data_IF_120501358968
#
_entry.id   IF_120501358968
#
_cell.length_a   1.000
_cell.length_b   1.000
_cell.length_c   1.000
_cell.angle_alpha   90.00
_cell.angle_beta   90.00
_cell.angle_gamma   90.00
#
_symmetry.space_group_name_H-M   'P 1'
#
loop_
_entity.id
_entity.type
_entity.pdbx_description
1 polymer ?
#
# COMPACT_ATOMS: atom_id res chain seq x y z
N UNK A 1 -14.95 11.40 -4.49
CA UNK A 1 -15.00 10.05 -3.39
C UNK A 1 -13.79 9.87 -2.20
N UNK A 2 -13.64 10.24 -1.20
CA UNK A 2 -12.57 10.48 -0.37
C UNK A 2 -12.93 8.77 0.29
N UNK A 3 -11.73 7.68 0.02
CA UNK A 3 -12.05 6.33 0.56
C UNK A 3 -11.25 6.54 1.96
N UNK A 4 -11.69 6.43 3.42
CA UNK A 4 -11.86 6.72 4.26
C UNK A 4 -11.32 5.53 4.55
N UNK A 5 -9.84 4.92 4.75
CA UNK A 5 -9.23 4.01 4.85
C UNK A 5 -9.18 3.87 6.70
N UNK A 6 -9.79 3.28 6.91
CA UNK A 6 -9.92 2.43 8.43
C UNK A 6 -8.22 2.07 8.58
N UNK A 7 -8.15 2.36 9.47
CA UNK A 7 -6.65 2.35 10.03
C UNK A 7 -6.22 1.11 10.07
N UNK A 8 -5.28 0.26 9.10
CA UNK A 8 -4.71 -0.82 8.72
C UNK A 8 -3.59 -0.64 9.68
N UNK A 9 -3.28 -1.35 10.66
CA UNK A 9 -2.00 -0.45 11.32
C UNK A 9 -1.23 -1.56 10.77
N UNK A 10 0.39 -0.54 9.87
CA UNK A 10 1.64 -0.94 9.90
C UNK A 10 1.27 -0.32 8.75
N UNK A 11 0.44 0.26 8.06
CA UNK A 11 0.31 0.94 6.86
C UNK A 11 1.02 2.34 7.02
N UNK A 12 2.40 2.85 6.21
CA UNK A 12 2.45 3.74 6.48
C UNK A 12 2.49 4.89 5.23
N UNK A 13 1.74 4.28 4.39
CA UNK A 13 1.64 5.46 2.94
C UNK A 13 0.96 4.57 1.91
N UNK A 14 0.01 5.21 1.05
CA UNK A 14 -1.10 4.39 -0.14
C UNK A 14 -0.59 5.46 -0.85
N UNK A 15 -0.18 4.96 -2.51
CA UNK A 15 -0.24 5.49 -3.43
C UNK A 15 -1.09 5.04 -4.86
N UNK A 16 -1.67 5.89 -5.30
CA UNK A 16 -2.27 5.84 -6.76
C UNK A 16 -1.59 5.82 -7.84
N UNK A 17 -1.05 4.64 -8.51
CA UNK A 17 -0.66 5.11 -9.60
C UNK A 17 -0.60 3.91 -10.90
N UNK A 18 -1.53 4.80 -12.03
CA UNK A 18 -2.08 3.91 -13.48
C UNK A 18 -2.75 3.01 -13.69
N UNK A 19 -4.06 3.37 -12.07
CA UNK A 19 -4.84 2.25 -11.55
C UNK A 19 -4.74 1.53 -10.75
N UNK A 20 -3.42 1.35 -10.22
CA UNK A 20 -2.79 0.58 -9.54
C UNK A 20 -2.80 0.97 -7.71
N UNK A 21 -2.99 0.26 -6.66
CA UNK A 21 -2.79 0.92 -5.34
C UNK A 21 -1.86 0.02 -5.09
N UNK A 22 -0.36 0.96 -4.38
CA UNK A 22 0.68 0.55 -3.78
C UNK A 22 0.32 1.08 -2.37
N UNK A 23 0.95 0.19 -1.45
CA UNK A 23 0.17 0.01 0.45
C UNK A 23 2.23 -0.56 -0.13
N UNK A 24 2.43 0.93 1.09
CA UNK A 24 4.20 0.69 1.59
C UNK A 24 3.38 0.81 3.54
N UNK A 25 4.48 -0.42 3.62
CA UNK A 25 3.92 -0.40 5.15
C UNK A 25 5.12 -1.32 5.98
N UNK A 26 5.24 -1.38 7.07
CA UNK A 26 6.15 -2.52 7.99
C UNK A 26 4.87 -3.95 8.08
N UNK A 27 5.20 -4.76 8.03
CA UNK A 27 4.97 -6.24 8.78
C UNK A 27 4.07 -6.58 7.75
N UNK A 28 4.33 -6.58 6.07
CA UNK A 28 3.51 -6.76 4.84
C UNK A 28 2.49 -7.69 4.99
N UNK A 29 2.97 -9.00 5.73
CA UNK A 29 1.93 -10.35 5.96
C UNK A 29 1.00 -9.98 6.62
N UNK A 30 1.16 -9.18 7.97
CA UNK A 30 -0.20 -8.60 8.45
C UNK A 30 -1.05 -7.69 7.44
N UNK A 31 -0.45 -6.71 7.03
CA UNK A 31 -1.31 -6.41 6.08
C UNK A 31 -2.03 -6.94 4.88
N UNK A 32 -1.62 -7.80 4.68
CA UNK A 32 -2.03 -8.26 3.59
C UNK A 32 -3.22 -8.99 3.75
N UNK A 33 -2.79 -9.71 5.54
CA UNK A 33 -4.07 -10.68 6.39
C UNK A 33 -5.11 -9.96 6.14
N UNK A 34 -4.78 -8.68 6.48
CA UNK A 34 -6.00 -7.77 6.88
C UNK A 34 -6.98 -6.99 5.95
N UNK A 35 -5.77 -6.57 4.96
CA UNK A 35 -6.74 -6.15 3.38
C UNK A 35 -6.90 -7.57 2.72
N UNK A 36 -7.37 -8.52 2.82
CA UNK A 36 -7.87 -9.69 2.02
C UNK A 36 -9.13 -9.68 3.16
N UNK A 37 -8.71 -9.77 3.97
CA UNK A 37 -10.50 -10.06 4.98
C UNK A 37 -11.24 -9.05 4.89
N UNK A 38 -10.72 -7.36 4.83
CA UNK A 38 -11.72 -6.41 4.71
C UNK A 38 -12.46 -6.44 3.17
N UNK A 39 -11.52 -6.92 2.15
CA UNK A 39 -11.94 -7.00 0.92
C UNK A 39 -12.95 -7.98 0.54
N UNK A 40 -12.69 -9.45 1.39
CA UNK A 40 -13.17 -10.31 1.68
C UNK A 40 -15.18 -9.84 1.85
N UNK A 41 -15.08 -9.30 3.17
CA UNK A 41 -15.90 -9.18 3.78
C UNK A 41 -16.91 -7.99 3.63
N UNK A 42 -16.15 -7.08 1.95
CA UNK A 42 -17.21 -5.87 1.81
C UNK A 42 -17.39 -6.82 0.25
N UNK A 43 -16.88 -7.69 -0.12
CA UNK A 43 -17.26 -8.30 -1.50
C UNK A 43 -16.35 -7.64 -2.57
N UNK A 44 -15.08 -7.23 -2.08
CA UNK A 44 -14.22 -6.39 -3.01
C UNK A 44 -13.68 -7.75 -4.02
N UNK A 45 -13.07 -7.53 -4.52
CA UNK A 45 -12.10 -8.17 -5.45
C UNK A 45 -10.96 -7.85 -5.62
N UNK A 46 -10.39 -7.76 -4.69
CA UNK A 46 -8.59 -7.34 -5.22
C UNK A 46 -8.10 -7.81 -6.12
N UNK A 47 -7.49 -6.93 -7.41
CA UNK A 47 -7.03 -7.41 -8.70
C UNK A 47 -5.48 -6.70 -8.42
N UNK A 48 -4.11 -6.68 -8.92
CA UNK A 48 -3.05 -5.87 -8.71
C UNK A 48 -2.87 -5.35 -7.64
N UNK A 49 -2.95 -6.03 -6.61
CA UNK A 49 -2.74 -5.39 -5.06
C UNK A 49 -0.86 -6.03 -5.46
N UNK A 50 -0.47 -4.37 -4.77
CA UNK A 50 1.07 -4.78 -4.46
C UNK A 50 1.60 -4.19 -2.98
N UNK A 51 1.75 -5.51 -2.05
CA UNK A 51 2.61 -4.55 -0.90
C UNK A 51 4.22 -4.69 -0.77
N UNK A 52 4.63 -3.48 -0.73
CA UNK A 52 6.06 -3.34 -0.42
C UNK A 52 6.34 -3.27 1.09
N UNK A 53 7.73 -3.45 1.18
CA UNK A 53 8.36 -3.37 2.35
C UNK A 53 9.01 -1.73 1.97
N UNK A 54 8.84 -0.54 2.71
CA UNK A 54 9.99 0.46 2.10
C UNK A 54 11.20 0.00 2.08
N UNK A 55 12.26 0.37 1.25
CA UNK A 55 13.35 0.36 0.99
C UNK A 55 14.04 1.66 1.23
N UNK A 56 15.46 1.99 1.06
CA UNK A 56 15.81 3.14 0.95
C UNK A 56 15.75 4.14 0.09
N UNK A 57 15.78 3.65 -1.23
CA UNK A 57 16.00 3.90 -2.38
C UNK A 57 14.28 4.46 -2.62
N UNK A 58 13.46 3.51 -2.67
CA UNK A 58 11.82 3.93 -2.05
C UNK A 58 11.50 5.40 -1.34
N UNK A 59 12.16 5.51 -0.13
CA UNK A 59 12.44 6.52 0.53
C UNK A 59 12.83 7.88 0.11
N UNK A 60 13.94 7.87 -0.77
CA UNK A 60 14.95 8.78 -1.24
C UNK A 60 14.07 9.49 -2.38
N UNK A 61 13.69 8.23 -3.47
CA UNK A 61 12.82 8.81 -4.41
C UNK A 61 11.57 9.78 -3.81
N UNK A 62 11.01 9.26 -3.01
CA UNK A 62 10.08 10.15 -2.08
C UNK A 62 10.20 11.38 -1.22
N UNK A 63 11.45 11.62 -1.30
CA UNK A 63 11.99 12.78 -0.36
C UNK A 63 12.78 13.89 -1.53
N UNK A 64 12.95 13.35 -2.59
CA UNK A 64 14.11 14.14 -3.36
C UNK A 64 13.49 13.77 -4.85
N UNK A 65 12.55 13.36 -5.49
CA UNK A 65 11.77 13.42 -6.71
C UNK A 65 12.65 12.84 -7.50
N UNK A 66 13.85 12.24 -7.16
CA UNK A 66 15.10 11.21 -8.32
C UNK A 66 15.02 10.08 -8.37
N UNK A 67 15.10 9.25 -9.46
CA UNK A 67 15.29 7.94 -9.06
C UNK A 67 16.82 7.83 -9.26
N UNK A 68 17.49 7.06 -8.36
CA UNK A 68 18.50 6.61 -8.11
C UNK A 68 19.03 5.67 -9.70
N UNK A 69 20.03 6.21 -10.28
CA UNK A 69 20.54 5.73 -11.74
C UNK A 69 21.56 4.54 -10.78
#
# INVERSE_FOLDING_TARGET
>A
MSWCVHYIKGVSKIEKIKGRYIVYGKNTNSIMKSLTSLADKKGIQLKNLQIKEPNLDDVFIALTGRELE
#
